data_IF_184548703167
#
_entry.id   IF_184548703167
#
_cell.length_a   1.000
_cell.length_b   1.000
_cell.length_c   1.000
_cell.angle_alpha   90.00
_cell.angle_beta   90.00
_cell.angle_gamma   90.00
#
_symmetry.space_group_name_H-M   'P 1'
#
loop_
_entity.id
_entity.type
_entity.pdbx_description
1 polymer ?
#
# COMPACT_ATOMS: atom_id res chain seq x y z
N UNK A 1 -53.04 26.35 30.36
CA UNK A 1 -52.45 26.00 29.14
C UNK A 1 -50.81 25.14 29.53
N UNK A 2 -51.00 23.81 29.20
CA UNK A 2 -50.07 22.83 29.30
C UNK A 2 -49.21 22.60 28.14
N UNK A 3 -47.82 23.42 28.21
CA UNK A 3 -46.73 22.92 27.00
C UNK A 3 -46.33 22.00 27.52
N UNK A 4 -46.33 21.13 26.54
CA UNK A 4 -45.60 19.86 26.19
C UNK A 4 -44.18 20.08 25.84
N UNK A 5 -43.29 20.20 26.36
CA UNK A 5 -41.59 20.05 25.81
C UNK A 5 -41.38 18.85 25.28
N UNK A 6 -41.54 18.52 23.96
CA UNK A 6 -40.82 17.32 23.84
C UNK A 6 -39.20 17.25 23.37
N UNK A 7 -38.48 17.01 24.15
CA UNK A 7 -36.75 16.52 23.75
C UNK A 7 -36.63 15.68 22.65
N UNK A 8 -36.16 16.75 21.81
CA UNK A 8 -35.65 16.09 20.46
C UNK A 8 -34.36 15.73 20.72
N UNK A 9 -33.67 14.61 21.03
CA UNK A 9 -32.64 14.03 21.51
C UNK A 9 -31.86 14.15 19.84
N UNK A 10 -31.17 14.93 18.91
CA UNK A 10 -30.57 14.49 18.09
C UNK A 10 -29.32 13.36 18.26
N UNK A 11 -29.37 12.52 18.02
CA UNK A 11 -28.11 11.18 18.40
C UNK A 11 -27.26 11.55 16.71
N UNK A 12 -25.97 12.11 16.97
CA UNK A 12 -24.93 12.38 16.34
C UNK A 12 -24.09 10.85 16.08
N UNK A 13 -24.82 9.92 15.12
CA UNK A 13 -23.81 9.30 14.76
C UNK A 13 -22.44 9.90 14.42
N UNK A 14 -21.64 9.40 15.50
CA UNK A 14 -20.10 9.49 14.45
C UNK A 14 -19.76 8.84 14.15
N UNK A 15 -19.91 8.65 12.25
CA UNK A 15 -19.45 7.64 11.41
C UNK A 15 -18.06 7.99 11.84
N UNK A 16 -17.46 7.07 12.41
CA UNK A 16 -15.71 6.95 11.79
C UNK A 16 -15.97 6.48 10.26
N UNK A 17 -16.08 7.57 9.57
CA UNK A 17 -15.26 7.10 8.48
C UNK A 17 -13.74 6.47 8.54
N UNK A 18 -12.98 5.52 8.01
CA UNK A 18 -12.50 4.77 8.36
C UNK A 18 -11.81 5.66 6.65
N UNK A 19 -10.81 6.36 6.73
CA UNK A 19 -10.41 6.98 5.66
C UNK A 19 -10.11 6.26 4.57
N UNK A 20 -10.15 4.77 4.92
CA UNK A 20 -9.79 3.95 3.71
C UNK A 20 -10.51 3.05 4.26
N UNK A 21 -11.45 2.00 2.81
CA UNK A 21 -12.29 0.62 3.53
C UNK A 21 -11.45 -0.63 4.05
N UNK A 22 -11.62 -1.78 4.59
CA UNK A 22 -11.35 -2.98 4.67
C UNK A 22 -11.16 -3.38 3.10
N UNK A 23 -10.43 -4.16 2.84
CA UNK A 23 -10.45 -4.89 1.54
C UNK A 23 -9.69 -6.54 1.71
N UNK A 24 -10.14 -7.62 0.63
CA UNK A 24 -9.69 -8.27 0.10
C UNK A 24 -9.81 -8.81 -0.99
N UNK A 25 -8.71 -9.11 -1.62
CA UNK A 25 -8.39 -9.53 -3.04
C UNK A 25 -7.72 -10.66 -3.45
N UNK A 26 -7.53 -11.43 -4.62
CA UNK A 26 -7.00 -11.69 -5.74
C UNK A 26 -6.11 -11.24 -6.19
N UNK A 27 -4.81 -11.25 -6.15
CA UNK A 27 -3.56 -10.82 -7.11
C UNK A 27 -3.08 -12.06 -7.43
N UNK A 28 -2.68 -11.67 -9.02
CA UNK A 28 -1.79 -12.07 -9.34
C UNK A 28 -0.61 -11.83 -9.27
N UNK A 29 0.90 -12.12 -9.08
CA UNK A 29 1.84 -11.47 -8.99
C UNK A 29 2.79 -12.09 -10.06
N UNK A 30 3.25 -11.54 -11.12
CA UNK A 30 4.17 -12.07 -12.41
C UNK A 30 5.78 -11.12 -12.82
N UNK A 31 6.33 -12.13 -12.97
CA UNK A 31 7.84 -11.67 -13.65
C UNK A 31 8.04 -12.55 -14.80
N UNK A 32 9.66 -12.17 -15.64
CA UNK A 32 9.63 -12.83 -16.54
C UNK A 32 9.57 -14.48 -16.30
N UNK A 33 10.37 -15.25 -15.10
CA UNK A 33 10.41 -16.70 -15.29
C UNK A 33 9.43 -16.87 -14.07
N UNK A 34 8.26 -16.05 -13.89
CA UNK A 34 7.11 -16.67 -12.70
C UNK A 34 6.44 -16.20 -12.00
N UNK A 35 5.14 -16.93 -11.99
CA UNK A 35 3.89 -16.15 -11.85
C UNK A 35 3.92 -16.53 -9.91
N UNK A 36 2.80 -16.25 -9.37
CA UNK A 36 2.08 -16.70 -8.16
C UNK A 36 1.04 -15.84 -7.71
N UNK A 37 -0.16 -16.56 -7.43
CA UNK A 37 -1.53 -15.85 -7.17
C UNK A 37 -1.58 -15.77 -5.39
N UNK A 38 -1.97 -14.85 -5.00
CA UNK A 38 -1.70 -14.40 -3.41
C UNK A 38 -3.26 -13.32 -3.16
N UNK A 39 -3.38 -13.87 -1.93
CA UNK A 39 -4.45 -12.45 -1.61
C UNK A 39 -3.77 -11.63 -0.72
N UNK A 40 -4.22 -10.57 -0.95
CA UNK A 40 -4.10 -8.93 -0.49
C UNK A 40 -5.15 -9.11 0.22
N UNK A 41 -4.88 -8.38 1.65
CA UNK A 41 -5.51 -7.91 2.59
C UNK A 41 -5.74 -6.82 3.59
N UNK A 42 -6.05 -6.12 3.40
CA UNK A 42 -5.82 -4.33 4.21
C UNK A 42 -7.09 -4.37 5.01
N UNK A 43 -6.34 -4.40 6.25
CA UNK A 43 -7.34 -4.39 7.53
C UNK A 43 -7.42 -3.48 8.67
N UNK A 44 -8.32 -2.67 9.35
CA UNK A 44 -8.14 -1.80 10.43
C UNK A 44 -8.16 -2.83 11.72
N UNK A 45 -7.03 -3.03 12.60
CA UNK A 45 -6.24 -3.68 14.06
C UNK A 45 -6.82 -2.82 14.76
N UNK A 46 -7.22 -1.52 15.12
CA UNK A 46 -7.92 -0.24 16.07
C UNK A 46 -7.90 0.60 15.17
N UNK A 47 -8.69 1.74 16.01
CA UNK A 47 -8.61 3.23 15.43
C UNK A 47 -7.55 3.30 15.35
N UNK A 48 -7.57 4.13 13.27
CA UNK A 48 -6.08 4.76 12.88
C UNK A 48 -5.39 3.77 12.78
N UNK A 49 -5.27 2.49 13.11
CA UNK A 49 -4.34 1.48 12.81
C UNK A 49 -4.70 0.17 11.53
N UNK A 50 -3.45 -0.30 11.15
CA UNK A 50 -3.93 -0.81 9.84
C UNK A 50 -2.70 -1.68 9.68
N UNK A 51 -3.44 -2.75 8.85
CA UNK A 51 -2.39 -4.02 8.44
C UNK A 51 -2.41 -4.18 6.71
N UNK A 52 -1.28 -3.81 6.35
CA UNK A 52 -1.54 -4.87 4.45
C UNK A 52 -1.04 -5.74 4.29
N UNK A 53 -1.25 -7.29 4.20
CA UNK A 53 -0.59 -8.08 4.05
C UNK A 53 -0.94 -8.66 2.29
N UNK A 54 0.21 -9.24 1.60
CA UNK A 54 -0.03 -10.27 0.80
C UNK A 54 0.73 -11.31 0.91
N UNK A 55 -0.23 -12.55 1.02
CA UNK A 55 0.32 -13.87 0.65
C UNK A 55 -0.09 -14.89 0.23
N UNK A 56 0.85 -15.04 -0.60
CA UNK A 56 1.10 -16.33 -1.79
C UNK A 56 1.90 -17.71 -1.88
N UNK A 57 1.30 -18.38 -2.53
CA UNK A 57 1.51 -19.60 -2.52
C UNK A 57 2.10 -20.48 -4.09
N UNK A 58 2.75 -21.21 -4.62
CA UNK A 58 2.93 -22.32 -5.47
C UNK A 58 2.17 -23.26 -5.15
N UNK A 59 1.98 -24.55 -6.36
CA UNK A 59 1.87 -25.70 -5.85
C UNK A 59 2.92 -26.44 -5.67
N UNK A 60 4.52 -25.92 -5.94
CA UNK A 60 5.66 -26.51 -5.74
C UNK A 60 6.20 -26.17 -4.55
N UNK A 61 6.83 -25.08 -3.86
CA UNK A 61 7.58 -24.53 -2.89
C UNK A 61 7.76 -23.02 -2.53
N UNK A 62 7.29 -22.37 -3.73
CA UNK A 62 7.36 -20.81 -3.30
C UNK A 62 6.21 -20.36 -2.17
N UNK A 63 6.72 -19.08 -1.26
CA UNK A 63 6.21 -18.87 -0.88
C UNK A 63 6.25 -17.03 -0.71
N UNK A 64 5.11 -16.24 -0.81
CA UNK A 64 5.48 -14.51 -0.46
C UNK A 64 4.71 -14.40 0.33
N UNK A 65 5.22 -13.87 1.75
CA UNK A 65 4.40 -13.16 2.76
C UNK A 65 4.96 -12.36 3.16
N UNK A 66 3.93 -11.47 2.65
CA UNK A 66 4.81 -9.50 3.27
C UNK A 66 3.62 -9.23 3.67
N UNK A 67 3.98 -8.05 4.87
CA UNK A 67 3.02 -7.63 5.91
C UNK A 67 3.98 -6.07 6.47
N UNK A 68 2.54 -4.90 6.19
CA UNK A 68 3.05 -3.81 6.17
C UNK A 68 2.00 -3.39 7.63
N UNK A 69 2.51 -2.87 8.66
CA UNK A 69 1.86 -2.38 10.10
C UNK A 69 1.87 -0.86 9.69
N UNK A 70 0.64 0.09 9.90
CA UNK A 70 0.83 1.63 10.14
C UNK A 70 0.02 2.19 10.74
N UNK A 71 -0.09 3.62 10.60
CA UNK A 71 -1.11 4.58 11.45
C UNK A 71 -1.59 5.48 10.51
N UNK A 72 -2.85 6.24 10.56
CA UNK A 72 -3.67 7.26 9.22
C UNK A 72 -3.98 7.81 10.64
N UNK A 73 -3.25 8.90 10.34
CA UNK A 73 -3.53 10.50 11.16
C UNK A 73 -3.24 11.34 10.10
N UNK A 74 -4.50 12.01 10.18
CA UNK A 74 -4.80 13.42 9.07
C UNK A 74 -4.49 13.20 7.73
N UNK A 75 -4.97 12.33 7.18
CA UNK A 75 -4.21 11.63 5.58
C UNK A 75 -3.16 11.52 5.47
N UNK A 76 -2.15 11.18 6.87
CA UNK A 76 -0.82 10.60 6.37
C UNK A 76 -0.41 9.50 7.22
N UNK A 77 0.28 8.78 6.83
CA UNK A 77 0.59 7.55 6.79
C UNK A 77 1.63 7.48 7.91
N UNK A 78 2.12 6.49 8.80
CA UNK A 78 3.34 6.80 10.12
C UNK A 78 3.69 4.91 10.02
N UNK A 79 4.46 4.98 9.34
CA UNK A 79 4.86 3.35 9.28
C UNK A 79 5.79 2.67 10.41
N UNK A 80 4.56 1.69 10.49
CA UNK A 80 5.81 1.16 11.96
C UNK A 80 6.30 -0.41 11.56
N UNK A 81 6.10 -1.42 11.34
CA UNK A 81 6.95 -2.53 10.60
C UNK A 81 6.14 -2.83 9.07
N UNK A 82 7.52 -3.61 8.59
CA UNK A 82 7.57 -3.81 7.09
C UNK A 82 7.95 -5.09 7.47
N UNK A 83 7.61 -6.73 6.94
CA UNK A 83 8.36 -7.99 7.02
C UNK A 83 7.68 -8.42 5.50
N UNK A 84 8.83 -9.43 5.12
CA UNK A 84 9.07 -9.60 3.95
C UNK A 84 9.64 -10.98 4.21
N UNK A 85 9.20 -12.49 4.16
CA UNK A 85 9.10 -13.72 4.34
C UNK A 85 9.09 -14.48 2.94
N UNK A 86 10.20 -15.03 2.49
CA UNK A 86 10.75 -15.97 0.92
C UNK A 86 10.52 -17.43 1.35
N UNK A 87 10.21 -18.13 0.72
CA UNK A 87 9.90 -19.21 0.77
C UNK A 87 10.73 -20.05 -0.90
N UNK A 88 11.46 -21.07 -0.89
CA UNK A 88 12.16 -21.55 0.32
C UNK A 88 13.16 -20.96 0.85
N UNK A 89 13.37 -21.24 1.92
CA UNK A 89 14.85 -20.56 3.12
C UNK A 89 16.05 -20.44 2.08
N UNK A 90 16.34 -21.31 1.21
CA UNK A 90 17.62 -21.63 0.36
C UNK A 90 18.13 -19.63 -0.34
N UNK A 91 16.70 -19.08 -0.54
CA UNK A 91 16.90 -17.79 -1.34
C UNK A 91 17.10 -17.05 -0.44
N UNK A 92 17.06 -17.16 0.97
CA UNK A 92 16.80 -16.29 1.90
C UNK A 92 17.15 -14.83 1.85
N UNK A 93 15.75 -14.56 1.29
CA UNK A 93 15.26 -13.16 1.50
C UNK A 93 14.18 -12.37 2.32
N UNK A 94 14.19 -12.96 3.47
CA UNK A 94 13.38 -12.49 4.49
C UNK A 94 14.14 -11.08 5.38
N UNK A 95 13.51 -10.34 5.90
CA UNK A 95 13.80 -8.99 6.05
C UNK A 95 12.75 -8.40 6.87
N UNK A 96 13.36 -7.49 8.29
CA UNK A 96 12.18 -6.65 8.55
C UNK A 96 13.04 -5.25 8.97
N UNK A 97 11.85 -4.60 9.00
CA UNK A 97 12.13 -2.89 8.73
C UNK A 97 11.17 -2.48 9.97
N UNK A 98 11.57 -2.00 11.21
CA UNK A 98 11.20 -1.30 12.45
C UNK A 98 11.14 0.03 12.25
N UNK A 99 10.17 1.14 12.63
CA UNK A 99 10.33 2.29 12.99
C UNK A 99 10.35 2.55 14.07
N UNK A 100 11.29 3.21 14.56
CA UNK A 100 11.04 3.46 16.18
C UNK A 100 11.54 4.80 16.47
N UNK A 101 10.12 5.43 16.74
CA UNK A 101 9.69 6.98 16.81
C UNK A 101 10.63 7.48 18.16
N UNK A 102 10.31 6.76 19.35
CA UNK A 102 11.22 6.91 20.45
C UNK A 102 12.73 7.51 20.46
N UNK A 103 13.59 6.17 19.74
CA UNK A 103 15.11 6.19 19.49
C UNK A 103 15.06 7.09 18.57
N UNK A 104 14.43 7.33 17.81
CA UNK A 104 14.43 8.14 16.04
C UNK A 104 15.18 7.23 15.50
N UNK A 105 15.35 5.86 15.32
CA UNK A 105 15.58 4.87 14.63
C UNK A 105 14.97 4.28 13.58
N UNK A 106 15.41 3.57 12.01
CA UNK A 106 14.80 2.78 11.34
C UNK A 106 15.41 1.59 11.42
N UNK A 107 15.61 0.32 11.91
CA UNK A 107 16.25 -0.82 12.05
C UNK A 107 15.46 -1.59 10.94
N UNK A 108 16.96 -2.14 10.28
CA UNK A 108 16.70 -3.24 9.11
C UNK A 108 17.26 -5.01 9.91
N UNK A 109 16.76 -5.96 9.34
CA UNK A 109 17.44 -6.99 10.08
C UNK A 109 17.27 -8.34 9.15
N UNK A 110 18.08 -9.79 8.53
CA UNK A 110 17.67 -10.17 7.72
C UNK A 110 18.34 -9.93 6.46
N UNK A 111 18.17 -10.37 5.43
CA UNK A 111 19.32 -10.35 4.54
C UNK A 111 19.99 -8.91 4.43
N UNK A 112 19.61 -7.77 3.89
CA UNK A 112 20.18 -6.27 4.48
C UNK A 112 19.55 -6.12 5.72
N UNK A 113 20.78 -6.08 6.88
CA UNK A 113 20.71 -5.14 8.09
C UNK A 113 21.31 -3.99 8.17
N UNK A 114 20.90 -3.01 8.57
CA UNK A 114 21.41 -1.76 9.01
C UNK A 114 20.67 -0.80 9.88
N UNK A 115 21.31 0.39 10.36
CA UNK A 115 20.44 1.03 10.99
C UNK A 115 20.34 2.62 10.20
N UNK A 116 19.50 3.06 10.31
CA UNK A 116 19.11 4.66 9.72
C UNK A 116 18.76 5.69 10.65
N UNK A 117 18.75 6.55 10.48
CA UNK A 117 18.13 7.71 11.22
C UNK A 117 16.37 7.72 11.08
N UNK A 118 15.94 7.75 11.89
CA UNK A 118 14.63 8.11 11.53
C UNK A 118 14.41 10.05 11.70
N UNK A 119 13.66 10.31 10.40
CA UNK A 119 13.19 12.02 10.65
C UNK A 119 11.49 12.06 10.55
N UNK A 120 11.11 12.19 11.50
CA UNK A 120 10.30 12.23 12.26
C UNK A 120 8.84 13.13 10.77
N UNK A 121 9.86 14.27 10.55
CA UNK A 121 8.96 15.04 9.59
C UNK A 121 9.07 15.06 7.76
N UNK A 122 9.62 13.78 7.89
CA UNK A 122 10.42 13.12 6.31
C UNK A 122 8.96 11.77 6.39
N UNK A 123 7.93 11.30 7.12
CA UNK A 123 6.87 10.61 6.54
C UNK A 123 7.68 9.13 5.62
N UNK A 124 8.80 8.46 6.23
CA UNK A 124 9.32 7.64 4.99
C UNK A 124 8.16 6.54 5.24
N UNK A 125 7.79 5.92 3.90
CA UNK A 125 6.34 4.85 3.75
C UNK A 125 8.05 3.54 3.03
N UNK A 126 7.44 2.65 3.94
CA UNK A 126 7.75 1.53 2.86
C UNK A 126 6.92 0.94 2.06
N UNK A 127 7.28 0.09 0.87
CA UNK A 127 7.16 -0.31 -0.28
C UNK A 127 5.66 -0.57 -0.42
N UNK A 128 4.88 -1.36 0.88
CA UNK A 128 3.24 -1.61 0.71
C UNK A 128 2.46 -0.95 1.42
N UNK A 129 3.44 -0.12 2.25
CA UNK A 129 2.24 1.29 2.61
C UNK A 129 2.37 2.69 1.92
N UNK A 130 3.28 2.67 1.24
CA UNK A 130 3.68 3.77 0.19
C UNK A 130 2.43 3.52 -0.63
N UNK A 131 1.92 2.38 -1.01
CA UNK A 131 0.32 2.54 -1.62
C UNK A 131 -0.69 2.94 -1.26
N UNK A 132 -0.75 2.86 0.18
CA UNK A 132 -2.11 3.63 0.96
C UNK A 132 -2.23 5.08 0.84
N UNK A 133 -0.94 5.58 0.98
CA UNK A 133 -0.81 7.44 0.96
C UNK A 133 -0.61 7.19 -0.43
N UNK A 134 -0.37 6.61 -1.40
CA UNK A 134 -0.92 7.13 -2.54
C UNK A 134 -2.75 7.31 -2.76
N UNK A 135 -3.38 6.25 -2.25
CA UNK A 135 -4.76 6.22 -2.45
C UNK A 135 -5.46 7.43 -1.74
N UNK A 136 -4.70 7.65 -0.19
CA UNK A 136 -5.16 8.78 0.43
C UNK A 136 -4.91 10.32 -0.39
N UNK A 137 -3.80 10.22 -0.74
CA UNK A 137 -3.63 11.67 -1.73
C UNK A 137 -4.54 11.77 -3.26
N UNK A 138 -4.85 10.79 -3.50
CA UNK A 138 -6.02 11.04 -4.70
C UNK A 138 -7.28 10.99 -4.23
N UNK A 139 -7.23 10.19 -2.73
CA UNK A 139 -8.89 10.85 -2.07
C UNK A 139 -9.39 12.06 -2.23
N UNK A 140 -8.32 12.67 -1.53
CA UNK A 140 -7.86 13.95 -1.09
C UNK A 140 -8.12 15.08 -2.61
N UNK A 141 -7.90 14.48 -3.68
CA UNK A 141 -8.07 15.19 -4.93
C UNK A 141 -6.65 15.75 -5.22
N UNK A 142 -5.38 15.13 -4.85
CA UNK A 142 -4.18 15.19 -4.60
C UNK A 142 -3.73 14.57 -5.87
N UNK A 143 -3.40 15.14 -7.15
CA UNK A 143 -3.28 14.84 -8.45
C UNK A 143 -1.42 14.49 -8.65
N UNK A 144 -0.86 15.44 -7.65
CA UNK A 144 0.44 15.56 -8.24
C UNK A 144 1.05 15.24 -6.83
N UNK A 145 2.15 14.44 -6.28
CA UNK A 145 2.41 14.37 -5.26
C UNK A 145 3.97 13.87 -4.96
N UNK A 146 4.47 14.09 -3.85
CA UNK A 146 5.83 13.38 -3.61
C UNK A 146 5.72 12.23 -2.18
N UNK A 147 6.85 11.14 -2.44
CA UNK A 147 6.40 10.27 -1.23
C UNK A 147 7.88 9.92 -1.06
N UNK A 148 8.08 9.99 -0.10
CA UNK A 148 9.75 9.48 0.40
C UNK A 148 9.71 7.91 0.93
N UNK A 149 10.27 7.15 0.03
CA UNK A 149 10.11 6.11 0.43
C UNK A 149 11.75 5.33 0.79
N UNK A 150 11.88 4.46 1.38
CA UNK A 150 12.96 3.53 2.51
C UNK A 150 13.33 2.58 0.73
N UNK A 151 14.87 2.89 1.00
CA UNK A 151 15.20 2.15 -0.06
C UNK A 151 15.52 0.55 0.81
N UNK A 152 15.31 -0.23 0.48
CA UNK A 152 15.14 -1.60 1.38
C UNK A 152 15.90 -2.16 1.39
N UNK A 153 17.10 -2.39 0.52
CA UNK A 153 18.46 -2.36 1.43
C UNK A 153 19.55 -1.72 1.56
N UNK A 154 19.19 0.02 1.72
CA UNK A 154 20.14 0.87 2.37
C UNK A 154 20.10 1.80 3.39
N UNK A 155 18.46 1.46 3.22
CA UNK A 155 17.86 2.46 4.53
C UNK A 155 18.05 3.94 4.10
N UNK A 156 18.10 4.55 2.79
CA UNK A 156 18.09 5.77 2.47
C UNK A 156 16.76 5.81 1.69
N UNK A 157 16.24 6.99 2.19
CA UNK A 157 15.26 7.72 2.09
C UNK A 157 15.01 8.48 0.62
N UNK A 158 14.63 8.04 -0.38
CA UNK A 158 14.35 8.33 -1.80
C UNK A 158 13.29 9.42 -2.11
N UNK A 159 13.13 10.10 -2.65
CA UNK A 159 12.40 11.05 -2.94
C UNK A 159 11.60 10.96 -4.35
N UNK A 160 10.24 10.15 -4.48
CA UNK A 160 9.32 9.43 -5.42
C UNK A 160 7.91 10.36 -5.90
N UNK A 161 8.15 10.83 -7.27
CA UNK A 161 7.54 11.64 -7.97
C UNK A 161 6.44 11.50 -8.78
N UNK A 162 4.63 11.33 -8.12
CA UNK A 162 3.73 10.90 -9.12
C UNK A 162 2.90 11.94 -9.65
N UNK A 163 2.42 11.50 -10.46
CA UNK A 163 1.54 12.25 -11.28
C UNK A 163 0.14 11.34 -12.08
N UNK A 164 -0.83 11.77 -12.28
CA UNK A 164 -1.46 11.10 -12.75
C UNK A 164 -1.40 11.35 -14.50
N UNK A 165 -1.34 10.44 -15.36
CA UNK A 165 -1.02 10.46 -16.62
C UNK A 165 -2.40 9.66 -17.85
N UNK A 166 -3.15 9.79 -17.37
CA UNK A 166 -4.20 8.96 -18.33
C UNK A 166 -4.97 8.06 -17.50
N UNK A 167 -6.43 7.62 -18.39
CA UNK A 167 -7.31 6.69 -18.17
C UNK A 167 -7.08 5.27 -18.89
N UNK A 168 -7.58 4.54 -18.48
CA UNK A 168 -8.40 3.15 -19.37
C UNK A 168 -9.42 2.61 -18.60
N UNK A 169 -9.97 1.76 -19.22
CA UNK A 169 -11.07 0.87 -19.18
C UNK A 169 -10.66 -0.51 -18.38
N UNK A 170 -11.24 -0.85 -17.21
CA UNK A 170 -10.52 -1.88 -16.55
C UNK A 170 -11.89 -3.17 -16.03
N UNK A 171 -11.95 -4.04 -16.13
CA UNK A 171 -12.82 -5.07 -16.43
C UNK A 171 -12.64 -6.02 -14.35
N UNK A 172 -13.23 -6.24 -13.44
CA UNK A 172 -13.05 -6.82 -12.27
C UNK A 172 -14.71 -6.99 -11.91
N UNK A 173 -14.48 -8.43 -11.93
CA UNK A 173 -15.13 -9.49 -11.29
C UNK A 173 -16.83 -9.09 -12.25
N UNK A 174 -16.22 -8.86 -13.82
CA UNK A 174 -17.30 -8.81 -14.88
C UNK A 174 -18.11 -7.34 -14.48
N UNK A 175 -17.67 -6.50 -14.23
CA UNK A 175 -17.57 -5.38 -14.23
C UNK A 175 -16.56 -4.36 -14.72
N UNK A 176 -17.01 -3.52 -16.07
CA UNK A 176 -16.18 -2.17 -16.18
C UNK A 176 -16.03 -1.43 -15.22
N UNK A 177 -14.93 -0.38 -15.09
CA UNK A 177 -14.90 0.44 -14.72
C UNK A 177 -13.58 1.51 -15.05
N UNK A 178 -13.76 2.77 -14.89
CA UNK A 178 -12.92 3.65 -15.14
C UNK A 178 -11.71 3.30 -14.21
N UNK A 179 -10.73 3.66 -14.69
CA UNK A 179 -8.75 3.38 -14.20
C UNK A 179 -8.18 4.36 -14.63
N UNK A 180 -7.82 5.37 -13.85
CA UNK A 180 -6.55 6.10 -14.13
C UNK A 180 -5.15 5.60 -13.93
N UNK A 181 -4.67 5.96 -14.45
CA UNK A 181 -3.20 5.96 -14.60
C UNK A 181 -2.23 6.85 -13.56
N UNK A 182 -1.18 6.13 -12.64
CA UNK A 182 -0.42 7.21 -11.93
C UNK A 182 0.93 6.89 -12.66
N UNK A 183 1.63 7.57 -12.67
CA UNK A 183 3.00 7.28 -12.88
C UNK A 183 4.29 7.65 -11.82
N UNK A 184 5.01 7.00 -11.63
CA UNK A 184 5.72 7.02 -10.87
C UNK A 184 7.66 7.46 -11.16
N UNK A 185 7.99 8.62 -10.67
CA UNK A 185 9.30 8.98 -11.68
C UNK A 185 10.35 8.75 -10.41
N UNK A 186 11.23 8.44 -10.42
CA UNK A 186 12.47 8.30 -9.40
C UNK A 186 13.41 9.48 -9.97
N UNK A 187 13.54 10.31 -9.61
CA UNK A 187 15.06 11.20 -9.85
C UNK A 187 16.16 10.92 -10.59
N UNK A 188 16.56 9.65 -9.77
CA UNK A 188 18.26 9.18 -9.66
C UNK A 188 17.63 7.80 -11.18
N UNK A 189 17.17 7.26 -11.70
CA UNK A 189 16.80 6.44 -12.76
C UNK A 189 15.79 6.00 -13.89
N UNK A 190 15.99 5.82 -14.87
CA UNK A 190 14.64 5.83 -15.80
C UNK A 190 13.74 5.07 -15.79
N UNK A 191 13.16 4.52 -14.50
CA UNK A 191 12.43 3.50 -14.01
C UNK A 191 11.21 4.28 -14.10
N UNK A 192 10.27 3.85 -14.52
CA UNK A 192 8.59 4.04 -14.47
C UNK A 192 8.09 2.91 -13.95
N UNK A 193 7.37 3.05 -13.26
CA UNK A 193 6.45 2.26 -12.38
C UNK A 193 4.95 2.70 -12.83
N UNK A 194 3.83 2.19 -13.95
CA UNK A 194 2.65 2.35 -13.58
C UNK A 194 1.81 2.05 -12.73
N UNK A 195 0.75 2.20 -11.94
CA UNK A 195 -0.62 2.16 -11.23
C UNK A 195 -1.58 2.54 -12.48
N UNK A 196 -2.53 1.36 -12.43
CA UNK A 196 -3.79 1.51 -12.54
C UNK A 196 -4.67 1.23 -11.55
N UNK A 197 -5.39 2.28 -11.43
CA UNK A 197 -6.18 2.85 -9.98
C UNK A 197 -7.74 2.80 -10.29
N UNK A 198 -8.78 1.81 -9.67
CA UNK A 198 -10.25 2.23 -9.70
C UNK A 198 -10.65 3.57 -8.98
N UNK A 199 -10.67 4.72 -9.24
CA UNK A 199 -11.49 5.64 -8.60
C UNK A 199 -12.60 5.16 -7.76
N UNK A 200 -13.77 4.70 -8.18
CA UNK A 200 -15.11 4.22 -7.69
C UNK A 200 -15.00 3.19 -6.70
N UNK A 201 -13.60 2.64 -6.26
CA UNK A 201 -13.10 1.89 -5.23
C UNK A 201 -12.28 1.91 -4.55
N UNK A 202 -12.02 3.33 -4.28
CA UNK A 202 -10.96 4.94 -3.16
C UNK A 202 -9.84 4.20 -3.99
N UNK A 203 -9.70 4.07 -5.17
CA UNK A 203 -8.01 3.92 -5.95
C UNK A 203 -7.69 2.83 -5.23
N UNK A 204 -8.21 1.70 -5.57
CA UNK A 204 -8.06 0.17 -5.19
C UNK A 204 -7.24 0.16 -6.17
N UNK A 205 -5.63 -0.43 -6.35
CA UNK A 205 -5.01 -1.06 -7.09
C UNK A 205 -5.15 -1.76 -8.08
N UNK A 206 -5.59 -1.42 -9.65
CA UNK A 206 -6.10 -2.41 -10.20
C UNK A 206 -4.76 -3.63 -11.21
N UNK A 207 -4.02 -2.44 -11.33
CA UNK A 207 -2.39 -3.55 -11.74
C UNK A 207 -1.37 -2.34 -11.42
N UNK A 208 -0.49 -2.72 -11.69
CA UNK A 208 0.96 -2.30 -11.08
C UNK A 208 2.06 -2.95 -12.34
N UNK A 209 2.59 -2.46 -13.18
CA UNK A 209 3.51 -2.52 -13.84
C UNK A 209 4.77 -1.77 -13.54
N UNK A 210 6.01 -2.96 -13.29
CA UNK A 210 7.31 -1.75 -13.24
C UNK A 210 8.24 -2.31 -14.23
N UNK A 211 8.67 -1.44 -14.98
CA UNK A 211 9.39 -1.90 -16.31
C UNK A 211 11.00 -1.46 -15.34
N UNK A 212 12.05 -2.37 -15.42
CA UNK A 212 13.12 -2.40 -15.04
C UNK A 212 14.29 -2.92 -16.45
N UNK A 213 15.48 -2.26 -16.47
CA UNK A 213 16.25 -2.63 -17.14
C UNK A 213 16.36 -4.48 -17.43
N UNK A 214 16.24 -4.71 -16.46
CA UNK A 214 16.11 -6.83 -16.57
C UNK A 214 15.31 -7.57 -16.59
N UNK A 215 13.96 -6.82 -16.92
CA UNK A 215 12.82 -7.13 -17.27
C UNK A 215 11.79 -6.61 -16.86
N UNK A 216 10.34 -7.22 -16.71
CA UNK A 216 9.05 -6.77 -15.65
C UNK A 216 8.53 -7.08 -14.87
N UNK A 217 8.16 -6.50 -13.94
CA UNK A 217 7.28 -6.94 -12.60
C UNK A 217 6.06 -6.51 -12.36
N UNK A 218 4.94 -7.24 -12.26
CA UNK A 218 3.38 -7.07 -12.80
C UNK A 218 2.68 -7.60 -11.38
N UNK A 219 1.83 -6.72 -10.91
CA UNK A 219 0.65 -7.25 -9.45
C UNK A 219 -0.17 -6.51 -10.27
N UNK A 220 -1.61 -7.63 -10.31
CA UNK A 220 -2.66 -7.08 -11.13
C UNK A 220 -3.99 -8.06 -10.09
N UNK A 221 -4.59 -7.47 -9.75
CA UNK A 221 -5.90 -7.82 -9.35
C UNK A 221 -7.15 -8.95 -10.54
N UNK A 222 -7.02 -10.43 -9.62
CA UNK A 222 -7.91 -10.82 -10.16
C UNK A 222 -9.43 -11.36 -9.97
N UNK A 223 -9.57 -11.14 -8.40
CA UNK A 223 -10.72 -10.84 -8.33
C UNK A 223 -11.16 -10.47 -6.38
N UNK A 224 -12.20 -9.57 -6.77
CA UNK A 224 -12.18 -8.34 -5.38
C UNK A 224 -13.50 -9.66 -4.90
N UNK A 225 -12.49 -9.64 -3.30
CA UNK A 225 -13.64 -10.60 -2.28
C UNK A 225 -14.23 -9.87 -1.36
N UNK A 226 -14.05 -8.83 -1.10
CA UNK A 226 -14.60 -8.15 0.16
C UNK A 226 -13.89 -6.55 -0.02
N UNK A 227 -15.21 -5.72 -0.31
CA UNK A 227 -14.12 -4.36 0.12
C UNK A 227 -15.83 -3.55 0.79
N UNK A 228 -14.73 -2.89 2.27
CA UNK A 228 -16.04 -1.97 3.15
C UNK A 228 -16.55 -3.00 4.24
#
# INVERSE_FOLDING_TARGET
MKFKIFFVTVFTLSLSSSVIPDYKARYSFERDDFSVTGIRELKAVSEGSYSLKFNARTMLVVSLDFESNFEIKNSKLISKNYKVKIRPKSVDRDQSIIYDYENLKINSSGINSWEAKLDQMAFSADPLNAQIQIRLNLINEINEFYINLIEIKTGEIKKNFYTLDGEETCILNGKNYNCVLLKRFRESDNRTTTYYLIPELDYLFYRIVDQIPEGYQKLEIKELLSFG
#
